data_IF_164882275908
#
_entry.id   IF_164882275908
#
_cell.length_a   1.000
_cell.length_b   1.000
_cell.length_c   1.000
_cell.angle_alpha   90.00
_cell.angle_beta   90.00
_cell.angle_gamma   90.00
#
_symmetry.space_group_name_H-M   'P 1'
#
loop_
_entity.id
_entity.type
_entity.pdbx_description
1 polymer ?
#
# COMPACT_ATOMS: atom_id res chain seq x y z
N UNK A 1 4.47 -3.96 -32.17
CA UNK A 1 5.24 -4.89 -31.10
C UNK A 1 5.21 -4.38 -29.57
N UNK A 2 4.69 -4.79 -28.75
CA UNK A 2 5.04 -4.70 -27.39
C UNK A 2 4.19 -5.01 -26.12
N UNK A 3 2.87 -5.47 -26.43
CA UNK A 3 1.94 -5.81 -25.55
C UNK A 3 2.53 -7.18 -24.82
N UNK A 4 3.23 -7.86 -25.44
CA UNK A 4 3.74 -9.06 -24.90
C UNK A 4 4.47 -9.31 -23.81
N UNK A 5 5.52 -7.97 -24.20
CA UNK A 5 6.79 -8.34 -22.67
C UNK A 5 6.52 -7.27 -22.15
N UNK A 6 5.11 -6.20 -21.94
CA UNK A 6 4.42 -5.96 -20.85
C UNK A 6 3.83 -6.83 -20.20
N UNK A 7 3.41 -7.92 -20.73
CA UNK A 7 2.13 -9.03 -20.00
C UNK A 7 3.63 -9.67 -19.13
N UNK A 8 4.51 -10.16 -19.93
CA UNK A 8 5.72 -10.92 -19.06
C UNK A 8 6.55 -10.13 -17.88
N UNK A 9 6.85 -8.66 -17.83
CA UNK A 9 7.10 -7.98 -16.94
C UNK A 9 6.38 -8.06 -15.40
N UNK A 10 4.90 -7.52 -16.13
CA UNK A 10 3.97 -7.62 -14.99
C UNK A 10 3.60 -8.71 -14.29
N UNK A 11 3.51 -9.82 -14.75
CA UNK A 11 3.36 -10.98 -14.42
C UNK A 11 4.48 -11.61 -13.51
N UNK A 12 5.91 -11.32 -13.90
CA UNK A 12 7.25 -11.32 -12.96
C UNK A 12 7.35 -10.99 -11.90
N UNK A 13 6.56 -9.35 -11.92
CA UNK A 13 6.03 -8.32 -10.60
C UNK A 13 5.42 -9.32 -9.89
N UNK A 14 4.12 -9.15 -9.98
CA UNK A 14 3.04 -9.89 -9.43
C UNK A 14 3.63 -11.51 -8.17
N UNK A 15 4.45 -12.16 -8.79
CA UNK A 15 4.89 -13.13 -8.16
C UNK A 15 5.99 -13.00 -7.21
N UNK A 16 6.80 -11.88 -7.25
CA UNK A 16 7.84 -11.54 -6.66
C UNK A 16 8.06 -11.44 -5.49
N UNK A 17 6.92 -10.77 -5.23
CA UNK A 17 6.51 -10.01 -3.70
C UNK A 17 5.73 -11.39 -3.02
N UNK A 18 4.73 -12.16 -3.96
CA UNK A 18 4.54 -13.14 -3.17
C UNK A 18 5.58 -14.31 -2.60
N UNK A 19 6.24 -14.11 -3.36
CA UNK A 19 7.18 -15.44 -3.42
C UNK A 19 7.94 -14.36 -1.90
N UNK A 20 8.52 -13.28 -2.14
CA UNK A 20 9.43 -12.80 -0.89
C UNK A 20 8.52 -12.96 0.33
N UNK A 21 7.14 -13.03 0.11
CA UNK A 21 6.20 -13.34 1.62
C UNK A 21 6.07 -15.07 1.96
N UNK A 22 6.12 -15.73 0.87
CA UNK A 22 5.92 -17.39 1.10
C UNK A 22 7.88 -17.95 1.63
N UNK A 23 8.78 -17.40 1.33
CA UNK A 23 10.25 -17.54 1.90
C UNK A 23 10.37 -17.24 3.34
N UNK A 24 9.31 -16.28 3.61
CA UNK A 24 9.35 -15.60 4.74
C UNK A 24 8.48 -16.47 5.61
N UNK A 25 7.35 -16.17 5.64
CA UNK A 25 6.21 -17.26 6.19
C UNK A 25 5.93 -18.47 6.21
N UNK A 26 6.55 -19.00 4.94
CA UNK A 26 6.17 -20.41 4.35
C UNK A 26 4.57 -20.68 4.61
N UNK A 27 4.30 -21.66 5.73
CA UNK A 27 3.09 -22.78 5.48
C UNK A 27 2.10 -21.15 6.35
N UNK A 28 2.83 -20.45 6.71
CA UNK A 28 1.90 -19.30 7.80
C UNK A 28 1.59 -17.88 6.81
N UNK A 29 2.26 -17.88 5.55
CA UNK A 29 1.96 -16.30 4.57
C UNK A 29 0.01 -16.53 4.68
N UNK A 30 -0.23 -17.44 4.75
CA UNK A 30 -1.72 -17.29 4.60
C UNK A 30 -2.65 -17.55 5.81
N UNK A 31 -1.87 -17.43 6.96
CA UNK A 31 -2.89 -17.45 8.25
C UNK A 31 -3.07 -16.02 9.07
N UNK A 32 -3.95 -15.80 9.61
CA UNK A 32 -4.02 -14.62 10.57
C UNK A 32 -2.54 -14.43 11.13
N UNK A 33 -2.06 -12.78 11.02
CA UNK A 33 -1.25 -12.02 11.57
C UNK A 33 -1.38 -11.78 13.51
N UNK A 34 -0.88 -11.35 13.93
CA UNK A 34 -1.24 -10.72 15.25
C UNK A 34 -1.43 -9.20 14.79
N UNK A 35 -2.63 -8.51 15.42
CA UNK A 35 -3.16 -7.07 15.07
C UNK A 35 -2.15 -6.41 16.48
N UNK A 36 -0.80 -5.74 16.01
CA UNK A 36 -0.04 -4.95 16.56
C UNK A 36 1.20 -4.30 15.65
N UNK A 37 1.49 -3.62 16.66
CA UNK A 37 2.71 -2.88 16.19
C UNK A 37 3.86 -3.55 15.97
N UNK A 38 3.97 -4.37 16.85
CA UNK A 38 5.13 -5.23 16.94
C UNK A 38 5.25 -6.23 14.98
N UNK A 39 4.37 -6.91 14.81
CA UNK A 39 3.91 -7.22 13.76
C UNK A 39 4.17 -6.77 12.68
N UNK A 40 3.90 -4.74 12.48
CA UNK A 40 3.94 -4.02 11.48
C UNK A 40 5.29 -4.26 11.27
N UNK A 41 6.08 -3.91 12.25
CA UNK A 41 7.68 -3.58 12.23
C UNK A 41 8.25 -4.88 11.80
N UNK A 42 7.71 -5.78 12.22
CA UNK A 42 8.68 -7.41 11.65
C UNK A 42 8.09 -7.19 10.38
N UNK A 43 7.47 -7.37 10.07
CA UNK A 43 6.78 -7.37 8.42
C UNK A 43 7.30 -6.60 7.41
N UNK A 44 7.67 -5.40 8.26
CA UNK A 44 8.18 -4.03 6.99
C UNK A 44 9.74 -4.61 7.26
N UNK A 45 10.40 -5.04 8.26
CA UNK A 45 11.68 -5.59 7.86
C UNK A 45 11.93 -6.79 7.52
N UNK A 46 11.05 -7.46 7.40
CA UNK A 46 11.61 -9.36 6.90
C UNK A 46 11.24 -9.19 5.44
N UNK A 47 10.41 -8.37 4.87
CA UNK A 47 10.37 -8.29 4.05
C UNK A 47 11.30 -7.39 2.81
N UNK A 48 12.03 -7.87 1.92
CA UNK A 48 13.33 -6.69 1.10
C UNK A 48 12.72 -5.21 0.74
N UNK A 49 11.19 -5.83 0.11
CA UNK A 49 10.51 -4.85 -0.88
C UNK A 49 10.09 -3.72 -0.21
N UNK A 50 9.46 -4.46 1.35
CA UNK A 50 8.91 -3.34 2.26
C UNK A 50 9.95 -2.32 2.40
N UNK A 51 11.08 -3.30 3.46
CA UNK A 51 12.20 -2.52 3.98
C UNK A 51 12.60 -1.57 3.22
N UNK A 52 13.18 -1.46 2.14
CA UNK A 52 13.73 -0.63 0.93
C UNK A 52 12.75 0.35 0.57
N UNK A 53 11.15 0.23 0.88
CA UNK A 53 10.36 1.24 0.32
C UNK A 53 9.84 2.26 1.56
N UNK A 54 9.77 1.70 2.65
CA UNK A 54 9.86 2.58 3.91
C UNK A 54 10.51 3.75 4.13
N UNK A 55 11.84 3.41 3.58
CA UNK A 55 12.68 4.33 3.60
C UNK A 55 11.99 5.69 2.52
N UNK A 56 11.48 5.29 1.35
CA UNK A 56 10.82 6.45 0.41
C UNK A 56 9.70 7.11 0.81
N UNK A 57 8.99 6.23 1.93
CA UNK A 57 7.76 7.14 2.56
C UNK A 57 8.12 8.57 3.24
N UNK A 58 9.20 8.68 3.95
CA UNK A 58 9.69 9.57 4.67
C UNK A 58 9.42 9.07 5.96
N UNK A 59 10.24 8.21 5.99
CA UNK A 59 9.79 6.71 7.33
C UNK A 59 8.31 7.16 7.57
N UNK A 60 7.40 6.63 6.93
CA UNK A 60 5.84 6.89 7.43
C UNK A 60 6.06 6.22 8.90
N UNK A 61 5.14 6.62 9.89
CA UNK A 61 4.44 6.04 10.98
C UNK A 61 3.89 4.56 10.67
N UNK A 62 4.67 3.53 10.84
CA UNK A 62 2.84 2.34 11.15
C UNK A 62 2.53 2.03 12.89
N UNK A 63 1.15 2.31 12.70
CA UNK A 63 0.30 2.38 13.70
C UNK A 63 -1.01 0.92 13.31
N UNK A 64 -0.96 -0.23 14.15
CA UNK A 64 -2.32 -0.94 14.43
C UNK A 64 -3.11 -0.13 14.86
N UNK A 65 -4.51 -0.75 14.81
CA UNK A 65 -5.47 -0.21 15.66
C UNK A 65 -6.85 -1.49 15.77
N UNK A 66 -7.62 -1.67 16.82
CA UNK A 66 -8.35 -2.52 17.30
C UNK A 66 -9.77 -1.99 16.34
N UNK A 67 -9.43 -0.74 15.95
CA UNK A 67 -10.85 -1.15 15.11
C UNK A 67 -10.83 -2.27 13.82
N UNK A 68 -11.95 -2.94 13.62
CA UNK A 68 -11.80 -4.07 12.64
C UNK A 68 -11.55 -3.64 11.46
N UNK A 69 -12.70 -2.47 10.34
CA UNK A 69 -12.19 -1.19 9.18
C UNK A 69 -12.95 0.04 9.96
N UNK A 70 -12.55 1.08 8.74
CA UNK A 70 -12.82 1.76 8.67
C UNK A 70 -14.00 2.17 7.32
N UNK A 71 -14.91 1.84 7.24
CA UNK A 71 -15.95 1.47 5.64
C UNK A 71 -15.44 0.52 5.48
N UNK A 72 -15.12 0.59 3.89
CA UNK A 72 -14.43 -0.88 3.07
C UNK A 72 -12.57 -0.83 3.14
N UNK A 73 -12.02 -0.04 3.88
CA UNK A 73 -10.70 0.16 4.16
C UNK A 73 -9.88 -0.85 5.37
N UNK A 74 -9.11 -1.51 5.13
CA UNK A 74 -8.28 -2.07 5.96
C UNK A 74 -7.21 -1.53 5.91
N UNK A 75 -6.52 -0.59 5.82
CA UNK A 75 -5.57 0.06 6.30
C UNK A 75 -5.71 1.77 5.49
N UNK A 76 -5.28 2.67 6.36
CA UNK A 76 -4.98 3.76 5.77
C UNK A 76 -3.94 4.54 6.05
N UNK A 77 -3.52 5.78 5.12
CA UNK A 77 -2.17 6.59 5.16
C UNK A 77 -3.24 7.88 4.70
N UNK A 78 -2.73 8.68 6.44
CA UNK A 78 -2.88 10.06 6.47
C UNK A 78 -1.74 10.91 6.51
N UNK A 79 -1.57 11.98 5.74
CA UNK A 79 -0.67 12.92 5.76
C UNK A 79 -1.21 14.11 7.03
N UNK A 80 0.05 14.41 7.57
CA UNK A 80 -0.63 14.48 8.98
C UNK A 80 0.19 16.36 9.21
N UNK A 81 1.19 17.01 8.29
CA UNK A 81 1.87 18.31 8.19
C UNK A 81 1.01 18.66 7.20
N UNK A 82 0.67 20.07 7.70
CA UNK A 82 -0.21 21.18 6.85
C UNK A 82 0.21 21.41 5.63
N UNK A 83 1.83 21.84 5.82
CA UNK A 83 2.46 22.86 5.22
C UNK A 83 2.79 22.30 3.52
N UNK A 84 3.35 21.53 3.76
CA UNK A 84 3.72 20.73 2.23
C UNK A 84 2.92 18.93 1.78
N UNK A 85 2.50 18.47 3.04
CA UNK A 85 2.04 17.41 3.20
C UNK A 85 2.72 15.72 3.04
N UNK A 86 3.95 15.96 3.17
CA UNK A 86 5.16 15.07 2.81
C UNK A 86 5.60 13.86 4.58
N UNK A 87 4.53 14.15 5.47
CA UNK A 87 4.73 13.14 6.77
C UNK A 87 3.31 12.58 7.10
N UNK A 88 3.63 11.05 6.85
CA UNK A 88 2.63 10.36 6.92
C UNK A 88 2.65 9.24 7.74
N UNK A 89 1.41 8.99 8.23
CA UNK A 89 1.12 8.07 9.03
C UNK A 89 0.11 6.68 8.35
N UNK A 90 0.69 5.45 8.70
CA UNK A 90 -0.70 4.68 8.32
C UNK A 90 -1.16 3.58 9.16
N UNK A 91 -2.26 3.66 9.18
CA UNK A 91 -3.19 2.77 9.91
C UNK A 91 -3.43 1.35 10.05
N UNK A 92 -3.08 0.62 10.27
CA UNK A 92 -3.21 -0.87 9.48
C UNK A 92 -4.50 -1.43 10.84
N UNK A 93 -6.09 -1.71 10.22
CA UNK A 93 -7.07 -2.21 11.10
C UNK A 93 -7.25 -3.72 11.04
N UNK A 94 -7.74 -4.20 12.22
CA UNK A 94 -7.54 -5.72 12.19
C UNK A 94 -7.70 -6.90 11.15
N UNK A 95 -8.56 -6.27 9.98
CA UNK A 95 -8.78 -6.38 8.74
C UNK A 95 -7.86 -7.12 8.09
N UNK A 96 -7.00 -5.93 8.01
CA UNK A 96 -5.32 -5.82 7.38
C UNK A 96 -4.29 -7.29 7.86
N UNK A 97 -4.98 -7.50 9.15
CA UNK A 97 -4.22 -8.86 9.77
C UNK A 97 -4.95 -9.88 9.51
N UNK A 98 -5.80 -10.28 8.58
CA UNK A 98 -6.78 -11.28 8.35
C UNK A 98 -5.62 -12.67 7.73
N UNK A 99 -4.29 -12.32 6.78
CA UNK A 99 -2.94 -13.37 7.08
C UNK A 99 -1.91 -12.42 6.74
N UNK A 100 -0.70 -12.83 6.90
CA UNK A 100 0.47 -12.12 6.59
C UNK A 100 0.91 -11.90 5.48
N UNK A 101 0.31 -12.35 4.29
CA UNK A 101 0.34 -11.69 2.87
C UNK A 101 -0.91 -10.92 2.60
N UNK A 102 -2.18 -11.35 2.99
CA UNK A 102 -2.90 -9.56 2.96
C UNK A 102 -2.53 -8.72 3.80
N UNK A 103 -1.84 -8.55 4.97
CA UNK A 103 -0.53 -7.54 5.70
C UNK A 103 -0.01 -6.67 4.76
N UNK A 104 0.83 -7.79 4.13
CA UNK A 104 2.29 -7.70 3.71
C UNK A 104 1.63 -6.06 2.37
N UNK A 105 0.67 -7.23 1.74
CA UNK A 105 0.41 -6.64 0.28
C UNK A 105 -0.69 -5.04 0.65
N UNK A 106 -1.28 -5.32 1.82
CA UNK A 106 -1.59 -3.90 2.41
C UNK A 106 -0.43 -2.95 2.45
N UNK A 107 0.52 -3.29 3.67
CA UNK A 107 1.17 -2.03 3.69
C UNK A 107 2.20 -1.75 2.58
N UNK A 108 2.07 -2.54 1.55
CA UNK A 108 3.03 -2.12 0.21
C UNK A 108 2.30 -0.95 -0.39
N UNK A 109 0.77 -1.33 -0.20
CA UNK A 109 -0.16 -0.72 -0.70
C UNK A 109 -0.24 1.62 0.10
N UNK A 110 -0.19 1.00 1.20
CA UNK A 110 0.11 2.21 2.07
C UNK A 110 1.20 3.07 1.83
N UNK A 111 2.14 2.24 1.36
CA UNK A 111 3.65 2.85 1.42
C UNK A 111 3.55 3.65 -0.09
N UNK A 112 2.58 3.08 -1.33
CA UNK A 112 2.44 3.85 -1.90
C UNK A 112 1.66 5.29 -2.05
N UNK A 113 0.87 5.59 -0.90
CA UNK A 113 0.21 6.65 -0.18
C UNK A 113 1.71 7.22 0.41
N UNK A 114 2.17 6.64 1.31
CA UNK A 114 3.21 7.45 2.00
C UNK A 114 4.55 8.09 1.43
N UNK A 115 4.91 7.73 0.09
CA UNK A 115 5.65 7.75 -1.09
C UNK A 115 5.38 8.85 -1.94
N UNK A 116 3.59 9.24 -2.12
CA UNK A 116 2.89 10.09 -2.72
C UNK A 116 2.91 11.13 -1.86
N UNK A 117 2.45 10.98 -0.86
CA UNK A 117 3.07 12.36 0.29
C UNK A 117 3.82 13.00 0.27
N UNK A 118 5.32 11.85 0.28
CA UNK A 118 6.71 12.45 0.39
C UNK A 118 7.15 13.35 -0.50
N UNK A 119 7.08 12.95 -1.62
CA UNK A 119 7.48 13.59 -2.61
C UNK A 119 6.85 15.17 -3.20
N UNK A 120 5.40 14.98 -2.33
CA UNK A 120 4.88 16.58 -2.68
C UNK A 120 3.84 16.24 -3.54
N UNK A 121 3.27 15.26 -4.23
CA UNK A 121 2.71 15.15 -5.13
C UNK A 121 1.24 15.35 -4.74
N UNK A 122 0.47 14.72 -3.24
CA UNK A 122 -0.43 15.16 -3.27
C UNK A 122 -0.59 17.06 -3.40
N UNK A 123 0.59 17.79 -2.37
CA UNK A 123 0.47 18.99 -2.59
C UNK A 123 0.01 19.66 -3.65
N UNK A 124 1.04 19.23 -4.08
CA UNK A 124 0.77 19.71 -6.39
C UNK A 124 -0.26 19.74 -6.85
N UNK A 125 -0.67 18.38 -6.85
CA UNK A 125 -2.02 18.13 -7.67
C UNK A 125 -2.98 19.03 -6.90
N UNK A 126 -3.27 19.00 -5.13
CA UNK A 126 -4.50 19.41 -4.17
C UNK A 126 -4.39 21.43 -4.95
N UNK A 127 -2.95 21.63 -5.10
CA UNK A 127 -2.76 23.56 -5.13
C UNK A 127 -2.80 23.34 -6.86
N UNK A 128 -2.53 22.38 -7.57
CA UNK A 128 -2.79 22.64 -9.21
C UNK A 128 -4.22 23.21 -9.99
N UNK A 129 -5.32 23.14 -8.69
CA UNK A 129 -6.61 23.73 -9.43
C UNK A 129 -8.07 23.31 -8.13
N UNK A 130 -8.66 23.68 -8.59
CA UNK A 130 -10.34 23.18 -7.91
C UNK A 130 -10.06 21.70 -8.27
N UNK A 131 -10.10 20.69 -7.29
CA UNK A 131 -10.76 19.56 -7.25
C UNK A 131 -11.62 19.09 -6.12
N UNK A 132 -12.42 18.33 -6.61
CA UNK A 132 -13.36 17.79 -5.80
C UNK A 132 -12.56 16.98 -4.60
N UNK A 133 -12.52 16.40 -3.49
CA UNK A 133 -12.65 15.24 -2.66
C UNK A 133 -12.44 14.10 -3.55
N UNK A 134 -13.53 13.65 -4.21
CA UNK A 134 -13.54 12.18 -4.51
C UNK A 134 -12.59 12.31 -5.72
N UNK A 135 -12.01 13.34 -6.98
CA UNK A 135 -10.96 13.45 -7.70
C UNK A 135 -10.27 13.10 -6.81
N UNK A 136 -9.64 14.01 -6.11
CA UNK A 136 -8.32 13.55 -4.90
C UNK A 136 -8.18 12.83 -4.69
N UNK A 137 -9.19 11.63 -4.11
CA UNK A 137 -9.57 10.26 -3.40
C UNK A 137 -9.01 9.40 -4.48
N UNK A 138 -9.52 9.33 -5.55
CA UNK A 138 -9.78 8.48 -6.73
C UNK A 138 -7.89 9.06 -7.24
N UNK A 139 -7.62 9.68 -7.37
CA UNK A 139 -5.90 9.84 -7.98
C UNK A 139 -5.21 9.66 -6.48
N UNK A 140 -5.28 9.24 -5.55
CA UNK A 140 -4.23 8.42 -4.65
C UNK A 140 -4.30 7.65 -4.55
N UNK A 141 -5.69 6.25 -4.71
CA UNK A 141 -5.80 5.24 -4.68
C UNK A 141 -5.40 4.81 -6.01
N UNK A 142 -5.57 5.33 -7.47
CA UNK A 142 -4.57 5.07 -8.82
C UNK A 142 -3.17 4.64 -8.01
N UNK A 143 -2.69 5.80 -7.93
CA UNK A 143 -1.38 5.99 -7.36
C UNK A 143 -0.75 4.74 -6.84
N UNK A 144 -1.19 4.39 -5.25
CA UNK A 144 -1.38 3.65 -4.50
C UNK A 144 -1.22 2.28 -5.26
N UNK A 145 -2.05 2.22 -5.82
CA UNK A 145 -2.27 0.46 -6.43
C UNK A 145 -1.12 0.79 -7.24
N UNK A 146 -1.14 1.58 -8.49
CA UNK A 146 -0.29 1.57 -9.27
C UNK A 146 1.00 1.39 -8.81
N UNK A 147 1.50 1.64 -7.55
CA UNK A 147 2.98 1.94 -6.77
C UNK A 147 2.82 0.36 -6.33
N UNK A 148 1.93 -0.42 -5.83
CA UNK A 148 2.16 -1.66 -5.28
C UNK A 148 2.51 -2.59 -6.06
N UNK A 149 1.25 -2.21 -7.65
CA UNK A 149 1.52 -3.30 -8.58
C UNK A 149 3.04 -3.16 -9.56
N UNK A 150 3.10 -2.12 -9.58
CA UNK A 150 4.97 -1.81 -10.10
C UNK A 150 6.34 -2.60 -9.28
N UNK A 151 6.04 -2.35 -7.97
CA UNK A 151 6.39 -2.94 -6.72
C UNK A 151 6.21 -4.79 -6.38
N UNK A 152 5.12 -5.14 -7.33
CA UNK A 152 5.19 -6.84 -7.44
C UNK A 152 3.80 -7.24 -6.65
N UNK A 153 3.34 -6.53 -5.85
CA UNK A 153 1.75 -6.64 -5.55
C UNK A 153 0.93 -6.91 -6.21
N UNK A 154 -0.53 -7.35 -5.53
CA UNK A 154 -1.44 -8.02 -6.54
C UNK A 154 -2.16 -6.56 -7.35
N UNK A 155 -2.39 -7.08 -9.11
CA UNK A 155 -2.91 -6.30 -9.50
C UNK A 155 -4.17 -5.92 -9.34
N UNK A 156 -4.76 -4.31 -9.30
CA UNK A 156 -6.09 -4.28 -8.96
C UNK A 156 -7.40 -5.01 -9.86
N UNK A 157 -7.12 -5.20 -10.59
CA UNK A 157 -8.22 -6.11 -11.74
C UNK A 157 -9.28 -6.79 -11.28
N UNK A 158 -8.88 -7.18 -9.72
CA UNK A 158 -10.02 -8.17 -9.25
C UNK A 158 -10.49 -7.21 -7.58
N UNK A 159 -10.02 -5.53 -7.72
CA UNK A 159 -11.09 -5.26 -6.47
C UNK A 159 -12.56 -4.27 -6.85
N UNK A 160 -13.12 -4.68 -6.03
CA UNK A 160 -13.99 -3.65 -6.81
C UNK A 160 -14.21 -2.75 -6.61
N UNK A 161 -13.63 -1.80 -6.11
CA UNK A 161 -13.42 -0.08 -5.72
C UNK A 161 -12.92 0.07 -7.32
N UNK A 162 -11.96 -0.67 -7.48
CA UNK A 162 -11.33 -0.30 -9.42
C UNK A 162 -12.39 -0.09 -10.34
N UNK A 163 -13.27 -1.39 -10.34
CA UNK A 163 -13.95 -1.41 -11.23
C UNK A 163 -15.49 -1.00 -11.72
N UNK A 164 -15.55 -0.18 -10.05
CA UNK A 164 -16.65 0.75 -10.11
C UNK A 164 -15.91 2.59 -10.23
N UNK A 165 -15.09 2.41 -9.78
CA UNK A 165 -14.24 3.75 -10.11
C UNK A 165 -13.65 4.26 -11.66
N UNK A 166 -13.70 3.64 -12.69
CA UNK A 166 -12.70 3.88 -13.87
C UNK A 166 -13.54 5.40 -14.45
#
# INVERSE_FOLDING_TARGET
>A
MNHYVHKIEDMYAKRKFDKEIDNVYGSKADTAAPANNTTLEEMKNSLPTLKNLHAKTGYAKLESSELYSVGAAEAKTFAYDTDNYTKANSVFYRSSFSSYRNLAHNMLHEFGHGVHYFNGDYYRYLKGGNRTDKQLQNWKEQYAFKFAFDNGGLPYQNNAWYLINK
#
